data_IF_510005640306
#
_entry.id   IF_510005640306
#
_cell.length_a   1.000
_cell.length_b   1.000
_cell.length_c   1.000
_cell.angle_alpha   90.00
_cell.angle_beta   90.00
_cell.angle_gamma   90.00
#
_symmetry.space_group_name_H-M   'P 1'
#
loop_
_entity.id
_entity.type
_entity.pdbx_description
1 polymer ?
#
# COMPACT_ATOMS: atom_id res chain seq x y z
N UNK A 1 69.20 -23.50 15.50
CA UNK A 1 68.56 -24.43 14.89
C UNK A 1 67.43 -24.54 14.16
N UNK A 2 67.78 -23.85 12.65
CA UNK A 2 66.62 -23.43 11.42
C UNK A 2 66.10 -24.39 11.27
N UNK A 3 64.84 -24.17 10.71
CA UNK A 3 64.15 -24.90 9.79
C UNK A 3 63.21 -23.90 9.11
N UNK A 4 63.28 -23.67 7.99
CA UNK A 4 62.20 -23.18 7.43
C UNK A 4 61.37 -24.27 6.44
N UNK A 5 59.99 -23.82 6.28
CA UNK A 5 59.28 -24.16 5.10
C UNK A 5 58.14 -23.44 4.97
N UNK A 6 58.11 -23.00 3.52
CA UNK A 6 56.97 -22.81 2.66
C UNK A 6 55.92 -23.72 2.59
N UNK A 7 54.84 -22.53 2.58
CA UNK A 7 53.15 -23.40 2.41
C UNK A 7 52.65 -22.57 1.55
N UNK A 8 52.62 -22.85 0.53
CA UNK A 8 51.42 -21.93 -0.57
C UNK A 8 50.54 -21.88 -0.26
N UNK A 9 49.61 -20.93 0.51
CA UNK A 9 48.28 -20.99 0.82
C UNK A 9 47.46 -20.44 -0.02
N UNK A 10 46.05 -21.02 -0.67
CA UNK A 10 45.27 -21.11 -1.64
C UNK A 10 44.08 -19.97 -1.00
N UNK A 11 43.93 -18.62 -1.29
CA UNK A 11 42.95 -17.91 -0.80
C UNK A 11 41.95 -18.86 -1.05
N UNK A 12 40.68 -18.55 -0.37
CA UNK A 12 39.54 -18.74 -0.30
C UNK A 12 38.72 -17.44 -0.49
N UNK A 13 38.88 -16.67 -1.01
CA UNK A 13 38.04 -15.34 -0.97
C UNK A 13 36.40 -15.60 -0.88
N UNK A 14 36.13 -15.19 0.26
CA UNK A 14 34.98 -15.13 1.49
C UNK A 14 34.08 -13.66 0.30
N UNK A 15 33.52 -14.07 -0.70
CA UNK A 15 32.25 -12.76 -1.40
C UNK A 15 31.74 -12.65 0.20
N UNK A 16 32.14 -11.29 0.42
CA UNK A 16 31.78 -10.39 1.50
C UNK A 16 30.69 -9.84 0.37
N UNK A 17 29.33 -9.92 0.04
CA UNK A 17 28.17 -9.73 -0.79
C UNK A 17 28.02 -8.14 -0.41
N UNK A 18 28.80 -7.15 -0.70
CA UNK A 18 28.17 -6.00 -0.74
C UNK A 18 26.65 -6.12 -0.75
N UNK A 19 25.88 -5.63 0.52
CA UNK A 19 24.83 -5.35 0.51
C UNK A 19 24.82 -3.63 0.05
N UNK A 20 24.58 -3.62 -1.37
CA UNK A 20 24.24 -2.33 -1.81
C UNK A 20 22.91 -1.97 -0.72
N UNK A 21 23.08 -0.36 -0.10
CA UNK A 21 22.17 0.10 0.58
C UNK A 21 20.82 0.21 -0.80
N UNK A 22 20.06 -0.81 -0.86
CA UNK A 22 18.74 0.02 -1.64
C UNK A 22 18.46 1.58 -0.81
N UNK A 23 18.82 2.50 -1.32
CA UNK A 23 17.75 3.54 -1.31
C UNK A 23 17.04 3.69 -1.93
N UNK A 24 15.90 3.26 -1.40
CA UNK A 24 14.37 3.44 -2.23
C UNK A 24 14.40 5.07 -2.06
N UNK A 25 15.42 5.90 -3.33
CA UNK A 25 15.04 7.33 -2.87
C UNK A 25 13.87 7.69 -4.03
N UNK A 26 12.85 7.12 -3.72
CA UNK A 26 11.61 7.37 -4.41
C UNK A 26 11.03 8.81 -3.41
N UNK A 27 11.81 9.93 -3.65
CA UNK A 27 11.23 11.34 -3.76
C UNK A 27 10.05 11.06 -4.45
N UNK A 28 9.09 11.51 -3.98
CA UNK A 28 7.75 11.94 -4.68
C UNK A 28 8.52 13.27 -6.16
N UNK A 29 8.82 12.52 -7.14
CA UNK A 29 9.15 13.67 -8.09
C UNK A 29 7.52 14.43 -8.05
N UNK A 30 8.30 15.99 -8.11
CA UNK A 30 7.33 16.64 -8.35
C UNK A 30 6.63 16.21 -9.90
N UNK A 31 5.15 16.18 -9.64
CA UNK A 31 4.61 15.74 -10.86
C UNK A 31 5.49 16.54 -11.76
N UNK A 32 6.08 16.16 -12.74
CA UNK A 32 6.98 16.88 -13.72
C UNK A 32 5.64 16.80 -15.20
N UNK A 33 5.25 18.00 -15.61
CA UNK A 33 4.21 18.47 -15.97
C UNK A 33 4.07 17.22 -17.19
N UNK A 34 3.33 16.25 -17.43
CA UNK A 34 2.82 15.32 -17.68
C UNK A 34 2.54 15.88 -19.72
N UNK A 35 3.69 15.66 -20.34
CA UNK A 35 3.85 16.07 -21.73
C UNK A 35 2.61 15.61 -22.87
N UNK A 36 2.04 16.70 -23.55
CA UNK A 36 1.44 15.76 -24.34
C UNK A 36 1.95 14.40 -25.19
N UNK A 37 3.28 14.76 -24.92
CA UNK A 37 3.82 13.34 -25.73
C UNK A 37 3.47 11.65 -24.76
N UNK A 38 3.06 11.72 -23.87
CA UNK A 38 3.06 10.47 -23.04
C UNK A 38 1.45 9.79 -23.61
N UNK A 39 0.69 11.25 -24.13
CA UNK A 39 -0.83 10.80 -24.71
C UNK A 39 -0.65 10.08 -25.71
N UNK A 40 0.29 10.81 -26.47
CA UNK A 40 0.77 10.37 -27.90
C UNK A 40 1.42 8.87 -27.92
N UNK A 41 1.53 7.92 -27.12
CA UNK A 41 2.31 7.08 -26.59
C UNK A 41 0.85 6.20 -25.82
N UNK A 42 -0.07 6.85 -25.86
CA UNK A 42 -1.37 5.43 -25.77
C UNK A 42 -2.42 5.00 -26.77
N UNK A 43 -2.15 3.56 -26.53
CA UNK A 43 -3.04 3.47 -27.39
C UNK A 43 -4.63 3.07 -27.11
N UNK A 44 -5.52 3.95 -27.55
CA UNK A 44 -7.14 3.86 -27.74
C UNK A 44 -7.74 2.53 -28.31
N UNK A 45 -8.29 2.37 -27.96
CA UNK A 45 -9.38 1.46 -28.84
C UNK A 45 -10.53 1.88 -29.83
N UNK A 46 -10.93 0.97 -30.70
CA UNK A 46 -11.70 1.58 -32.09
C UNK A 46 -12.58 2.54 -31.64
N UNK A 47 -12.97 2.79 -30.29
CA UNK A 47 -13.91 3.82 -29.85
C UNK A 47 -13.10 5.39 -28.94
N UNK A 48 -11.75 5.37 -29.35
CA UNK A 48 -11.02 5.84 -28.85
C UNK A 48 -11.01 6.05 -27.41
N UNK A 49 -11.28 5.57 -26.58
CA UNK A 49 -11.21 4.74 -25.18
C UNK A 49 -10.15 4.19 -24.89
N UNK A 50 -9.13 4.22 -23.60
CA UNK A 50 -8.70 3.58 -23.06
C UNK A 50 -9.09 3.19 -21.51
N UNK A 51 -9.02 1.95 -21.05
CA UNK A 51 -9.66 1.90 -19.44
C UNK A 51 -8.37 2.33 -18.56
N UNK A 52 -8.59 2.89 -17.16
CA UNK A 52 -8.05 3.17 -16.37
C UNK A 52 -8.42 3.02 -14.93
N UNK A 53 -7.12 2.09 -14.42
CA UNK A 53 -7.44 1.76 -13.07
C UNK A 53 -6.80 3.10 -12.17
N UNK A 54 -8.15 3.23 -11.05
CA UNK A 54 -7.73 3.92 -10.06
C UNK A 54 -7.58 3.02 -8.46
N UNK A 55 -5.98 3.22 -8.25
CA UNK A 55 -5.38 2.80 -6.94
C UNK A 55 -4.75 3.63 -5.91
N UNK A 56 -5.50 3.90 -5.19
CA UNK A 56 -4.92 4.32 -3.99
C UNK A 56 -3.56 4.82 -3.97
N UNK A 57 -3.19 5.72 -3.52
CA UNK A 57 -1.74 6.01 -3.23
C UNK A 57 -0.65 5.72 -2.16
N UNK A 58 -1.44 5.56 -0.89
CA UNK A 58 -1.06 4.96 0.15
C UNK A 58 -1.17 3.91 0.31
N UNK A 59 -1.93 2.95 0.44
CA UNK A 59 -2.47 1.28 0.41
C UNK A 59 -2.01 1.07 -0.63
N UNK A 60 -2.14 1.41 -2.07
CA UNK A 60 -2.20 0.29 -3.10
C UNK A 60 -3.40 -0.64 -3.40
N UNK A 61 -4.39 -0.46 -2.70
CA UNK A 61 -5.92 -0.43 -3.12
C UNK A 61 -6.14 -0.02 -4.09
N UNK A 62 -6.80 -1.26 -5.28
CA UNK A 62 -7.75 -0.88 -6.44
C UNK A 62 -9.24 -0.05 -6.12
N UNK A 63 -8.94 0.62 -6.55
CA UNK A 63 -10.61 1.53 -5.98
C UNK A 63 -11.24 1.26 -6.97
N UNK A 64 -11.59 1.75 -8.34
CA UNK A 64 -11.96 1.31 -9.03
C UNK A 64 -11.32 1.07 -10.48
N UNK A 65 -12.32 1.11 -12.01
CA UNK A 65 -11.66 0.86 -13.42
C UNK A 65 -12.77 1.60 -13.80
N UNK A 66 -12.52 2.80 -14.61
CA UNK A 66 -13.44 3.96 -15.90
C UNK A 66 -12.91 3.63 -17.06
N UNK A 67 -13.29 4.94 -17.76
CA UNK A 67 -12.70 4.91 -19.24
C UNK A 67 -12.67 6.19 -19.65
N UNK A 68 -11.20 5.98 -19.64
CA UNK A 68 -10.76 7.85 -20.54
C UNK A 68 -10.56 8.13 -21.67
N UNK A 69 -10.59 8.89 -22.35
CA UNK A 69 -10.07 9.39 -23.65
C UNK A 69 -9.51 10.34 -23.52
N UNK A 70 -8.98 10.64 -24.91
CA UNK A 70 -7.57 11.73 -25.13
C UNK A 70 -7.97 12.94 -24.25
N UNK A 71 -9.37 13.46 -24.45
CA UNK A 71 -9.62 14.94 -23.65
C UNK A 71 -9.76 14.72 -22.10
N UNK A 72 -10.27 13.31 -21.85
CA UNK A 72 -10.57 13.49 -20.44
C UNK A 72 -8.74 13.25 -19.50
N UNK A 73 -7.93 12.76 -20.43
CA UNK A 73 -6.82 12.84 -19.99
C UNK A 73 -6.24 13.88 -19.53
N UNK A 74 -7.05 14.95 -20.98
CA UNK A 74 -6.08 16.26 -20.94
C UNK A 74 -6.19 17.05 -19.62
N UNK A 75 -7.63 16.83 -19.33
CA UNK A 75 -8.45 17.49 -18.41
C UNK A 75 -7.96 17.05 -16.66
N UNK A 76 -7.56 15.61 -17.01
CA UNK A 76 -7.30 15.28 -15.70
C UNK A 76 -5.79 15.63 -15.71
N UNK A 77 -4.74 16.19 -16.49
CA UNK A 77 -3.37 16.65 -16.22
C UNK A 77 -3.61 17.97 -15.77
N UNK A 78 -4.12 18.97 -16.28
CA UNK A 78 -4.39 19.89 -16.11
C UNK A 78 -5.08 20.48 -14.52
N UNK A 79 -6.33 19.94 -14.64
CA UNK A 79 -6.68 20.04 -13.27
C UNK A 79 -6.09 19.42 -12.19
N UNK A 80 -5.26 18.37 -12.04
CA UNK A 80 -4.91 17.37 -10.87
C UNK A 80 -5.75 16.28 -10.73
N UNK A 81 -7.29 16.43 -10.51
CA UNK A 81 -8.11 15.59 -10.53
C UNK A 81 -8.57 15.15 -11.66
N UNK A 82 -8.89 13.40 -11.27
CA UNK A 82 -9.16 12.61 -12.29
C UNK A 82 -11.08 13.06 -13.06
N UNK A 83 -10.82 13.05 -14.27
CA UNK A 83 -11.84 13.14 -15.65
C UNK A 83 -11.90 11.56 -16.09
N UNK A 84 -12.82 11.14 -16.38
CA UNK A 84 -13.57 10.00 -16.85
C UNK A 84 -14.05 10.02 -17.75
N UNK A 85 -14.10 9.34 -19.34
CA UNK A 85 -15.34 8.97 -19.89
C UNK A 85 -16.42 8.33 -19.98
N UNK A 86 -17.85 8.73 -19.31
CA UNK A 86 -18.84 7.71 -18.95
C UNK A 86 -19.55 7.18 -20.59
N UNK A 87 -19.48 5.74 -20.57
CA UNK A 87 -19.59 4.88 -22.04
C UNK A 87 -21.10 5.65 -22.04
N UNK A 88 -21.97 5.42 -20.56
CA UNK A 88 -23.12 4.95 -20.87
C UNK A 88 -24.24 6.80 -20.99
N UNK A 89 -23.09 7.41 -20.44
CA UNK A 89 -23.66 8.81 -20.80
C UNK A 89 -23.40 9.92 -21.94
N UNK A 90 -22.40 9.09 -22.60
CA UNK A 90 -21.25 9.50 -23.88
C UNK A 90 -20.84 11.18 -23.58
N UNK A 91 -20.25 11.53 -22.64
CA UNK A 91 -19.86 12.62 -21.78
C UNK A 91 -18.77 12.24 -21.14
N UNK A 92 -18.25 13.44 -20.74
CA UNK A 92 -16.90 13.74 -19.85
C UNK A 92 -17.39 13.44 -18.18
N UNK A 93 -16.51 12.76 -17.69
CA UNK A 93 -16.94 12.79 -16.12
C UNK A 93 -16.06 12.86 -14.92
N UNK A 94 -16.49 14.43 -14.16
CA UNK A 94 -15.41 14.50 -13.36
C UNK A 94 -15.72 13.71 -12.44
N UNK A 95 -14.70 12.90 -12.26
CA UNK A 95 -15.27 12.25 -10.39
C UNK A 95 -15.30 13.14 -9.47
N UNK A 96 -16.63 12.92 -8.94
CA UNK A 96 -16.86 13.21 -7.38
C UNK A 96 -17.44 15.34 -8.14
N UNK A 97 -17.45 15.44 -8.74
CA UNK A 97 -17.85 16.54 -8.97
C UNK A 97 -19.26 16.94 -8.32
N UNK A 98 -20.36 16.24 -8.33
CA UNK A 98 -21.68 16.05 -7.50
C UNK A 98 -21.54 16.19 -6.21
N UNK A 99 -20.92 14.20 -5.83
CA UNK A 99 -20.74 13.87 -4.17
C UNK A 99 -19.88 14.33 -3.35
N UNK A 100 -18.84 15.18 -3.76
CA UNK A 100 -17.75 15.89 -3.05
C UNK A 100 -16.52 14.43 -2.80
N UNK A 101 -16.54 13.50 -3.68
CA UNK A 101 -15.81 12.24 -3.33
C UNK A 101 -15.09 12.56 -5.01
N UNK A 102 -14.15 13.84 -4.91
CA UNK A 102 -13.14 13.99 -5.77
C UNK A 102 -11.58 12.38 -5.43
N UNK A 103 -10.84 12.45 -6.89
CA UNK A 103 -9.99 12.05 -6.59
C UNK A 103 -8.68 13.08 -7.57
N UNK A 104 -7.80 13.14 -6.27
CA UNK A 104 -6.35 14.02 -6.83
C UNK A 104 -5.55 13.34 -7.11
N UNK A 105 -4.85 13.47 -8.31
CA UNK A 105 -3.80 12.34 -8.57
C UNK A 105 -2.66 12.39 -8.39
N UNK A 106 -2.02 11.74 -7.81
CA UNK A 106 -0.52 11.75 -7.16
C UNK A 106 0.33 10.71 -7.99
N UNK A 107 -0.10 9.69 -9.14
CA UNK A 107 1.01 9.91 -10.26
C UNK A 107 0.23 8.85 -11.33
N UNK A 108 0.07 9.06 -12.56
CA UNK A 108 -0.09 8.31 -13.57
C UNK A 108 1.22 7.44 -14.73
N UNK A 109 0.29 6.04 -14.66
CA UNK A 109 1.40 4.96 -15.39
C UNK A 109 0.42 4.54 -16.62
N UNK A 110 1.26 3.89 -17.24
CA UNK A 110 0.81 2.37 -18.50
C UNK A 110 1.18 1.78 -18.75
N UNK A 111 0.56 0.45 -18.87
CA UNK A 111 1.01 -0.69 -19.41
C UNK A 111 2.16 -0.85 -20.40
N UNK A 112 2.53 -1.72 -20.35
CA UNK A 112 4.15 -2.74 -20.91
C UNK A 112 3.24 -2.49 -22.72
N UNK A 113 2.27 -2.24 -22.98
CA UNK A 113 1.89 -2.09 -24.53
C UNK A 113 1.16 -1.12 -24.54
N UNK A 114 0.69 -0.06 -23.30
CA UNK A 114 0.41 1.54 -23.31
C UNK A 114 -1.63 1.26 -23.86
N UNK A 115 -1.93 -0.04 -23.31
CA UNK A 115 -3.44 -0.06 -23.26
C UNK A 115 -4.53 0.33 -22.54
N UNK A 116 -3.87 0.40 -20.78
CA UNK A 116 -4.26 0.37 -20.05
C UNK A 116 -3.52 1.44 -19.02
N UNK A 117 -4.26 2.41 -18.22
CA UNK A 117 -4.12 3.51 -17.49
C UNK A 117 -3.84 3.29 -16.10
N UNK A 118 -2.83 3.26 -15.22
CA UNK A 118 -3.23 3.49 -13.88
C UNK A 118 -2.68 4.70 -13.31
N UNK A 119 -3.94 5.08 -12.88
CA UNK A 119 -3.85 5.96 -11.99
C UNK A 119 -3.51 6.34 -10.55
N UNK A 120 -2.34 6.54 -10.24
CA UNK A 120 -2.56 6.62 -8.60
C UNK A 120 -2.98 7.74 -8.11
N UNK A 121 -3.93 7.92 -7.29
CA UNK A 121 -4.79 9.10 -6.58
C UNK A 121 -5.10 8.92 -4.92
N UNK A 122 -5.25 10.28 -4.59
CA UNK A 122 -5.61 10.36 -3.28
C UNK A 122 -7.27 10.92 -3.18
N UNK A 123 -8.03 9.56 -2.68
CA UNK A 123 -9.73 9.52 -2.90
C UNK A 123 -9.95 10.24 -1.68
N UNK A 124 -10.93 11.58 -2.25
CA UNK A 124 -11.43 12.14 -0.97
C UNK A 124 -12.41 11.70 -0.77
N UNK A 125 -12.67 12.02 1.24
CA UNK A 125 -13.78 11.01 1.85
C UNK A 125 -14.08 9.93 2.03
N UNK A 126 -13.10 9.02 1.16
CA UNK A 126 -11.92 7.10 1.13
C UNK A 126 -13.18 6.91 0.63
N UNK A 127 -14.12 7.26 -0.42
CA UNK A 127 -15.31 6.65 -0.75
C UNK A 127 -14.69 6.65 -2.30
N UNK A 128 -15.30 5.76 -3.16
CA UNK A 128 -14.69 5.44 -4.67
C UNK A 128 -16.17 5.43 -5.14
N UNK A 129 -16.92 4.36 -4.74
CA UNK A 129 -18.36 3.70 -5.12
C UNK A 129 -19.44 4.65 -4.83
N UNK A 130 -20.08 4.55 -6.12
CA UNK A 130 -21.75 5.05 -5.83
C UNK A 130 -22.22 5.00 -4.79
N UNK A 131 -22.12 3.27 -4.61
CA UNK A 131 -22.56 2.85 -3.20
C UNK A 131 -22.47 2.90 -1.83
N UNK A 132 -21.18 3.71 -1.79
CA UNK A 132 -20.20 4.70 -0.63
C UNK A 132 -19.68 3.60 -0.37
N UNK A 133 -19.31 2.71 -1.04
CA UNK A 133 -18.16 2.07 -0.59
C UNK A 133 -16.63 2.53 -0.92
N UNK A 134 -15.44 2.21 -0.34
CA UNK A 134 -14.52 2.46 -0.53
C UNK A 134 -14.17 2.20 -1.77
N UNK A 135 -14.28 1.01 -2.43
CA UNK A 135 -13.69 0.14 -3.61
C UNK A 135 -15.16 -0.05 -4.59
N UNK A 136 -14.62 -0.20 -5.51
CA UNK A 136 -15.84 -1.06 -6.50
C UNK A 136 -15.85 -2.44 -6.61
N UNK A 137 -14.28 -3.03 -6.07
CA UNK A 137 -14.32 -4.28 -5.94
C UNK A 137 -14.90 -4.68 -4.51
N UNK A 138 -15.30 -5.16 -3.84
CA UNK A 138 -16.10 -5.36 -2.18
C UNK A 138 -17.58 -7.01 -3.14
N UNK A 139 -17.33 -7.29 -4.36
CA UNK A 139 -17.85 -8.54 -4.20
C UNK A 139 -17.20 -9.45 -4.42
N UNK A 140 -17.01 -10.70 -4.08
CA UNK A 140 -16.01 -11.84 -3.76
C UNK A 140 -17.07 -13.20 -4.47
N UNK A 141 -16.32 -13.66 -5.27
CA UNK A 141 -16.42 -14.40 -6.63
C UNK A 141 -17.20 -16.03 -5.51
N UNK A 142 -17.21 -16.03 -4.16
CA UNK A 142 -17.96 -16.95 -3.24
C UNK A 142 -18.77 -16.70 -2.51
N UNK A 143 -18.70 -15.50 -2.12
CA UNK A 143 -19.95 -14.96 -1.03
C UNK A 143 -19.70 -13.25 -1.43
N UNK A 144 -21.11 -13.07 -1.70
CA UNK A 144 -21.69 -11.95 -1.51
C UNK A 144 -21.46 -10.75 -0.66
N UNK A 145 -20.66 -9.97 -0.43
CA UNK A 145 -20.58 -9.11 0.69
C UNK A 145 -21.52 -8.00 0.33
N UNK A 146 -22.01 -7.53 1.38
CA UNK A 146 -23.15 -6.43 1.76
C UNK A 146 -22.15 -5.45 1.07
N UNK A 147 -23.14 -4.74 -0.14
CA UNK A 147 -22.96 -3.81 -0.62
C UNK A 147 -23.05 -2.52 0.56
N UNK A 148 -22.23 -1.18 0.24
CA UNK A 148 -22.51 -0.22 0.43
C UNK A 148 -21.11 0.52 1.51
N UNK A 149 -21.69 1.54 2.66
CA UNK A 149 -20.26 1.52 3.12
C UNK A 149 -19.22 0.71 4.34
N UNK A 150 -19.69 0.08 4.51
CA UNK A 150 -19.12 -0.98 5.55
C UNK A 150 -18.55 -2.61 4.13
N UNK A 151 -19.06 -2.29 2.57
CA UNK A 151 -18.30 -3.11 2.07
C UNK A 151 -16.42 -2.49 2.18
N UNK A 152 -15.67 -3.96 2.52
CA UNK A 152 -14.47 -3.42 2.92
C UNK A 152 -13.73 -4.15 1.60
N UNK A 153 -13.42 -2.95 0.62
CA UNK A 153 -12.27 -3.69 -0.60
C UNK A 153 -11.19 -4.56 -0.33
N UNK A 154 -10.68 -4.90 -1.49
CA UNK A 154 -9.90 -6.57 -1.37
C UNK A 154 -8.65 -5.81 -0.85
N UNK A 155 -7.77 -6.39 0.37
CA UNK A 155 -6.44 -6.10 1.05
C UNK A 155 -5.85 -5.69 0.17
N UNK A 156 -5.26 -4.65 0.30
CA UNK A 156 -3.45 -4.03 -0.60
C UNK A 156 -2.44 -4.90 -0.36
N UNK A 157 -2.26 -5.22 1.13
CA UNK A 157 -1.36 -5.82 1.75
C UNK A 157 -1.80 -6.85 2.72
N UNK A 158 -0.58 -7.63 3.10
CA UNK A 158 -0.91 -8.51 4.37
C UNK A 158 -1.05 -7.37 5.80
N UNK A 159 -0.55 -6.49 6.21
CA UNK A 159 -0.43 -5.56 6.97
C UNK A 159 -2.05 -5.18 7.85
N UNK A 160 -2.01 -4.68 5.87
CA UNK A 160 -4.01 -4.15 6.13
C UNK A 160 -4.92 -5.57 6.04
N UNK A 161 -4.78 -5.65 5.70
CA UNK A 161 -5.21 -6.96 6.28
C UNK A 161 -5.64 -7.79 7.93
N UNK A 162 -3.99 -7.80 8.38
CA UNK A 162 -4.10 -8.07 9.64
C UNK A 162 -4.95 -7.29 10.81
N UNK A 163 -4.81 -5.41 10.35
CA UNK A 163 -5.48 -4.91 10.81
C UNK A 163 -6.92 -5.05 10.97
N UNK A 164 -7.17 -5.12 9.34
CA UNK A 164 -8.62 -5.63 10.06
C UNK A 164 -8.91 -6.98 10.67
N UNK A 165 -8.47 -7.79 10.37
CA UNK A 165 -8.41 -8.90 11.41
C UNK A 165 -8.83 -8.71 12.63
N UNK A 166 -8.11 -7.92 13.47
CA UNK A 166 -7.71 -7.36 14.42
C UNK A 166 -8.88 -6.51 14.94
N UNK A 167 -9.49 -5.76 14.21
CA UNK A 167 -10.58 -4.93 14.48
C UNK A 167 -11.88 -5.48 14.39
N UNK A 168 -11.94 -6.70 13.94
CA UNK A 168 -13.28 -7.42 13.76
C UNK A 168 -12.85 -8.19 15.10
N UNK A 169 -11.87 -8.58 15.51
CA UNK A 169 -11.97 -9.39 16.89
C UNK A 169 -12.07 -8.18 17.84
N UNK A 170 -11.74 -7.29 17.56
CA UNK A 170 -12.23 -6.00 18.65
C UNK A 170 -13.50 -5.69 18.59
N UNK A 171 -14.14 -5.64 17.97
CA UNK A 171 -15.45 -5.21 17.65
C UNK A 171 -16.62 -6.39 17.38
N UNK A 172 -16.12 -7.69 17.51
CA UNK A 172 -16.98 -8.77 17.36
C UNK A 172 -15.96 -10.15 18.15
N UNK A 173 -15.83 -10.10 19.58
CA UNK A 173 -14.91 -10.83 20.15
C UNK A 173 -15.81 -12.56 19.66
N UNK A 174 -14.33 -13.21 19.29
CA UNK A 174 -14.72 -14.97 19.39
C UNK A 174 -14.25 -15.57 20.51
N UNK A 175 -14.72 -16.58 21.27
CA UNK A 175 -14.24 -17.42 22.13
C UNK A 175 -12.97 -17.80 21.74
N UNK A 176 -11.59 -18.08 22.64
CA UNK A 176 -10.46 -18.80 22.14
C UNK A 176 -9.74 -17.77 21.24
N UNK A 177 -9.63 -16.84 20.79
CA UNK A 177 -9.14 -15.62 20.44
C UNK A 177 -8.08 -15.53 20.89
N UNK A 178 -6.56 -15.22 20.22
CA UNK A 178 -5.81 -15.11 21.21
C UNK A 178 -5.38 -13.49 21.24
N UNK A 179 -6.03 -12.69 19.74
CA UNK A 179 -6.22 -11.17 19.71
C UNK A 179 -6.97 -11.34 20.58
N UNK A 180 -8.40 -11.47 20.96
CA UNK A 180 -9.39 -11.19 22.58
C UNK A 180 -8.81 -10.98 23.85
N UNK A 181 -7.31 -11.86 23.86
CA UNK A 181 -7.10 -12.51 25.25
C UNK A 181 -5.82 -11.37 25.32
N UNK A 182 -5.56 -10.63 24.52
CA UNK A 182 -4.66 -9.65 24.30
C UNK A 182 -5.20 -8.58 25.00
N UNK A 183 -6.39 -7.99 23.98
CA UNK A 183 -6.82 -6.78 24.07
C UNK A 183 -7.96 -6.94 25.46
N UNK A 184 -8.19 -8.49 26.21
CA UNK A 184 -8.97 -8.02 26.94
C UNK A 184 -7.89 -7.82 28.78
N UNK A 185 -6.64 -8.16 28.28
CA UNK A 185 -5.33 -7.88 29.16
C UNK A 185 -4.84 -6.59 28.99
N UNK A 186 -5.33 -5.75 28.29
CA UNK A 186 -4.70 -4.39 28.29
C UNK A 186 -3.72 -4.01 27.79
N UNK A 187 -3.53 -2.77 28.12
CA UNK A 187 -1.57 -2.13 28.06
C UNK A 187 -0.67 -3.15 28.37
N UNK A 188 -1.06 -2.97 29.87
CA UNK A 188 -0.01 -4.59 30.38
C UNK A 188 0.59 -5.75 29.70
N UNK A 189 -0.63 -6.64 29.14
CA UNK A 189 -0.22 -7.80 28.47
C UNK A 189 0.41 -7.19 26.91
N UNK A 190 -0.60 -6.37 26.39
CA UNK A 190 0.11 -5.58 25.39
C UNK A 190 1.22 -5.52 24.78
N UNK A 191 1.66 -4.29 25.30
CA UNK A 191 3.12 -3.40 25.72
C UNK A 191 4.13 -4.64 26.64
N UNK A 192 3.56 -5.79 26.90
CA UNK A 192 4.67 -6.95 27.69
C UNK A 192 5.45 -7.56 26.69
N UNK A 193 4.09 -7.71 25.87
CA UNK A 193 4.63 -8.81 24.27
C UNK A 193 5.36 -7.96 23.38
N UNK A 194 5.04 -7.00 23.02
CA UNK A 194 6.17 -5.75 22.28
C UNK A 194 7.44 -5.77 22.60
N UNK A 195 7.50 -5.68 23.63
CA UNK A 195 8.55 -5.69 24.43
C UNK A 195 9.48 -7.50 24.76
N UNK A 196 9.05 -8.48 24.42
CA UNK A 196 9.57 -9.65 24.77
C UNK A 196 9.75 -9.98 23.03
N UNK A 197 9.02 -9.92 21.64
CA UNK A 197 9.19 -9.94 20.74
C UNK A 197 10.25 -9.21 20.03
N UNK A 198 10.34 -7.90 20.67
CA UNK A 198 11.64 -6.76 20.41
C UNK A 198 13.16 -7.51 20.64
N UNK A 199 12.98 -8.23 21.84
CA UNK A 199 14.08 -8.74 22.35
C UNK A 199 14.34 -9.93 21.47
N UNK A 200 13.70 -10.70 21.46
CA UNK A 200 13.66 -11.91 19.98
C UNK A 200 14.00 -11.66 19.05
N UNK A 201 13.79 -10.59 18.69
CA UNK A 201 13.85 -9.80 17.05
C UNK A 201 15.59 -9.64 17.06
N UNK A 202 15.73 -8.89 18.49
CA UNK A 202 17.50 -8.29 18.50
C UNK A 202 18.40 -9.50 18.12
N UNK A 203 17.77 -10.57 19.27
CA UNK A 203 18.70 -11.91 18.87
C UNK A 203 18.82 -12.71 17.79
N UNK A 204 17.54 -12.41 17.09
CA UNK A 204 17.46 -13.42 15.95
C UNK A 204 18.24 -12.22 15.02
N UNK A 205 18.72 -11.13 15.02
CA UNK A 205 19.36 -10.61 13.85
C UNK A 205 20.85 -10.58 14.58
N UNK A 206 21.34 -10.85 15.75
CA UNK A 206 22.27 -10.76 16.30
C UNK A 206 23.03 -12.37 15.40
N UNK A 207 22.19 -13.24 15.42
CA UNK A 207 22.49 -14.75 15.27
C UNK A 207 22.23 -14.80 13.73
N UNK A 208 21.87 -13.82 13.09
CA UNK A 208 21.91 -13.56 11.37
C UNK A 208 20.84 -15.08 10.81
N UNK A 209 19.80 -15.04 11.67
CA UNK A 209 18.92 -16.05 11.26
C UNK A 209 17.99 -15.69 10.44
N UNK A 210 17.39 -15.76 8.85
CA UNK A 210 16.40 -14.93 7.93
C UNK A 210 14.99 -15.43 8.67
N UNK A 211 15.45 -16.54 8.64
CA UNK A 211 13.34 -17.48 9.28
C UNK A 211 13.32 -16.76 10.48
N UNK A 212 13.91 -16.74 11.42
CA UNK A 212 13.72 -16.22 12.50
C UNK A 212 13.34 -14.77 12.71
N UNK A 213 14.39 -14.20 11.98
CA UNK A 213 14.25 -12.24 11.78
C UNK A 213 12.62 -12.26 11.32
N UNK A 214 12.40 -13.07 10.11
CA UNK A 214 11.27 -12.65 9.61
C UNK A 214 9.97 -13.41 10.66
N UNK A 215 10.16 -14.04 11.62
CA UNK A 215 8.88 -14.46 12.34
C UNK A 215 9.03 -13.32 13.42
N UNK A 216 9.68 -13.15 14.05
CA UNK A 216 9.75 -12.33 14.99
C UNK A 216 9.57 -10.72 14.51
N UNK A 217 9.81 -10.06 13.54
CA UNK A 217 8.94 -9.05 12.74
C UNK A 217 7.76 -9.51 12.27
N UNK A 218 7.49 -10.17 11.86
CA UNK A 218 5.90 -10.27 11.90
C UNK A 218 5.34 -10.44 13.51
N UNK A 219 5.40 -10.98 14.38
CA UNK A 219 5.44 -11.11 15.81
C UNK A 219 4.96 -9.46 16.26
N UNK A 220 6.29 -9.15 16.18
CA UNK A 220 6.17 -7.63 16.77
C UNK A 220 5.10 -6.98 15.92
N UNK A 221 5.35 -6.46 14.25
CA UNK A 221 3.83 -5.80 13.74
C UNK A 221 2.35 -6.50 13.94
N UNK A 222 2.13 -7.76 14.59
CA UNK A 222 0.94 -8.40 15.24
C UNK A 222 0.41 -7.52 16.50
N UNK A 223 1.40 -7.65 17.35
CA UNK A 223 1.41 -6.95 18.91
C UNK A 223 1.14 -5.68 18.34
N UNK A 224 2.29 -4.71 17.88
CA UNK A 224 1.99 -3.49 17.61
C UNK A 224 0.64 -3.09 17.19
N UNK A 225 0.42 -3.36 16.33
CA UNK A 225 -1.24 -3.35 15.35
C UNK A 225 -2.38 -4.08 16.56
N UNK A 226 -2.07 -4.93 17.24
CA UNK A 226 -3.48 -5.03 18.68
C UNK A 226 -2.95 -3.78 19.29
N UNK A 227 -1.87 -3.44 19.51
CA UNK A 227 -2.11 -1.91 20.59
C UNK A 227 -2.26 -1.23 19.47
N UNK A 228 -2.59 -0.86 18.51
CA UNK A 228 -2.96 0.61 17.76
C UNK A 228 -4.39 -0.02 17.90
N UNK A 229 -4.75 -1.14 17.53
CA UNK A 229 -6.12 -0.86 17.49
C UNK A 229 -7.29 -0.77 19.28
N UNK A 230 -6.27 -1.28 20.10
CA UNK A 230 -6.69 -0.90 21.08
C UNK A 230 -6.63 0.48 21.59
N UNK A 231 -6.06 1.55 21.11
CA UNK A 231 -5.73 2.88 21.62
C UNK A 231 -6.55 3.19 19.81
N UNK A 232 -7.24 2.97 19.48
CA UNK A 232 -8.29 3.04 18.02
C UNK A 232 -7.56 3.86 17.20
N UNK A 233 -5.90 4.00 16.74
CA UNK A 233 -5.00 4.29 15.87
C UNK A 233 -5.53 3.60 14.77
N UNK A 234 -5.76 3.87 13.38
CA UNK A 234 -5.85 2.16 12.05
C UNK A 234 -4.24 2.55 11.68
N UNK A 235 -3.91 1.57 10.71
CA UNK A 235 -2.95 1.13 9.84
C UNK A 235 -2.77 2.29 9.30
N UNK A 236 -4.19 3.27 8.21
CA UNK A 236 -4.15 4.25 7.59
C UNK A 236 -3.10 5.15 8.15
N UNK A 237 -3.00 5.92 9.40
CA UNK A 237 -2.61 6.70 9.61
C UNK A 237 -1.31 6.29 10.04
N UNK A 238 -0.71 5.44 10.17
CA UNK A 238 0.70 5.09 10.16
C UNK A 238 1.54 4.86 8.67
N UNK A 239 0.92 4.65 7.98
CA UNK A 239 1.24 4.99 6.48
C UNK A 239 1.02 5.67 5.95
N UNK A 240 0.39 7.58 6.44
CA UNK A 240 -0.03 8.45 6.55
C UNK A 240 1.57 8.98 6.94
N UNK A 241 1.69 8.82 8.17
CA UNK A 241 2.87 9.36 9.22
C UNK A 241 4.12 8.75 7.80
N UNK A 242 4.00 7.30 7.35
CA UNK A 242 5.80 7.06 6.91
C UNK A 242 5.64 7.51 5.29
N UNK A 243 4.14 8.05 4.82
CA UNK A 243 4.32 8.87 3.39
C UNK A 243 4.75 10.15 3.58
N UNK A 244 4.53 11.02 4.62
CA UNK A 244 4.86 11.93 4.55
C UNK A 244 6.46 12.24 5.23
N UNK A 245 7.13 11.10 5.49
CA UNK A 245 8.59 11.11 6.49
C UNK A 245 9.43 10.50 5.17
N UNK A 246 8.93 9.82 3.90
CA UNK A 246 9.31 9.69 2.71
C UNK A 246 10.43 10.88 2.20
N UNK A 247 9.41 11.63 1.96
CA UNK A 247 10.45 13.29 1.25
C UNK A 247 10.73 14.04 2.56
N UNK A 248 10.83 14.28 3.86
CA UNK A 248 11.92 14.72 4.80
C UNK A 248 12.99 14.65 4.69
N UNK A 249 13.68 15.79 4.98
CA UNK A 249 15.41 15.48 5.02
C UNK A 249 15.13 15.43 6.33
N UNK A 250 16.49 14.24 6.59
CA UNK A 250 16.49 13.31 8.11
C UNK A 250 16.95 14.83 8.91
N UNK A 251 16.45 14.22 10.03
CA UNK A 251 16.43 15.42 11.49
C UNK A 251 17.93 14.66 11.84
N UNK A 252 19.50 15.11 11.80
CA UNK A 252 19.77 14.72 12.58
C UNK A 252 20.24 14.09 13.73
#
# INVERSE_FOLDING_TARGET
KRWGAEASGRGTGRHCGRILPVYICNTPRPMQPLTSAFIDQLRFNEAGLIPAIAQDWLDGAVLMVAWMNRQSIELTLSTGEVHYWSRSRQELWHKGATSGHTQTVRNIRYDCDADVILVTIEQSGDVACHTGARSCFYEDSDQRAPGGADALPPPADACTELMRVIEARRDQPEPGSYTNKLLDGGDNRILKKIGEESAEFVMACKDNSPEEIAGEAADILFHMQVAMAHHGVSWRRVQEVLAKRRGAPRRE
#
